data_IF_587871413525
#
_entry.id   IF_587871413525
#
_cell.length_a   1.000
_cell.length_b   1.000
_cell.length_c   1.000
_cell.angle_alpha   90.00
_cell.angle_beta   90.00
_cell.angle_gamma   90.00
#
_symmetry.space_group_name_H-M   'P 1'
#
loop_
_entity.id
_entity.type
_entity.pdbx_description
1 polymer ?
#
# COMPACT_ATOMS: atom_id res chain seq x y z
N UNK A 1 12.98 -37.65 9.56
CA UNK A 1 12.31 -36.69 8.71
C UNK A 1 11.41 -36.01 9.80
N UNK A 2 11.81 -34.38 9.77
CA UNK A 2 11.01 -33.67 10.17
C UNK A 2 10.41 -33.33 9.37
N UNK A 3 8.84 -33.55 9.12
CA UNK A 3 7.62 -33.05 8.17
C UNK A 3 7.55 -31.68 8.83
N UNK A 4 8.00 -30.69 8.04
CA UNK A 4 8.80 -29.32 7.69
C UNK A 4 7.13 -28.71 8.09
N UNK A 5 6.70 -28.08 9.21
CA UNK A 5 5.42 -27.33 9.42
C UNK A 5 5.21 -26.52 8.23
N UNK A 6 4.14 -26.76 7.53
CA UNK A 6 3.82 -25.29 6.30
C UNK A 6 2.36 -24.90 6.84
N UNK A 7 2.63 -23.61 6.71
CA UNK A 7 2.08 -22.48 7.22
C UNK A 7 0.95 -21.83 5.84
N UNK A 8 0.22 -21.46 5.95
CA UNK A 8 -0.57 -21.30 4.51
C UNK A 8 -0.95 -19.86 5.20
N UNK A 9 -0.72 -19.25 4.37
CA UNK A 9 -0.84 -17.50 4.21
C UNK A 9 -1.73 -17.37 3.59
N UNK A 10 -3.07 -16.79 3.73
CA UNK A 10 -4.51 -15.86 3.16
C UNK A 10 -4.35 -14.65 3.43
N UNK A 11 -4.52 -13.93 2.24
CA UNK A 11 -4.84 -12.61 2.24
C UNK A 11 -6.61 -12.54 2.98
N UNK A 12 -6.86 -11.39 3.40
CA UNK A 12 -8.44 -11.13 3.93
C UNK A 12 -8.92 -11.08 2.66
N UNK A 13 -8.45 -10.18 1.97
CA UNK A 13 -9.50 -10.11 0.18
C UNK A 13 -9.66 -11.71 -0.33
N UNK A 14 -8.98 -12.46 0.20
CA UNK A 14 -8.82 -14.15 -0.30
C UNK A 14 -9.98 -14.40 0.37
N UNK A 15 -9.90 -14.48 1.29
CA UNK A 15 -11.29 -15.02 2.45
C UNK A 15 -12.31 -14.42 2.01
N UNK A 16 -12.71 -13.31 1.95
CA UNK A 16 -13.93 -12.53 1.58
C UNK A 16 -14.39 -12.84 0.29
N UNK A 17 -13.63 -12.58 -0.66
CA UNK A 17 -13.50 -13.52 -2.38
C UNK A 17 -14.05 -14.61 -2.15
N UNK A 18 -13.58 -15.92 -1.19
CA UNK A 18 -13.68 -16.97 -1.46
C UNK A 18 -14.88 -17.40 -1.76
N UNK A 19 -15.03 -19.01 -2.53
CA UNK A 19 -16.35 -19.28 -2.80
C UNK A 19 -16.49 -20.48 -0.90
N UNK A 20 -17.25 -20.83 -0.38
CA UNK A 20 -18.09 -21.03 0.42
C UNK A 20 -17.58 -22.55 0.73
N UNK A 21 -16.58 -22.55 1.88
CA UNK A 21 -15.89 -23.88 2.10
C UNK A 21 -17.06 -25.25 2.40
N UNK A 22 -18.53 -24.74 3.38
CA UNK A 22 -19.69 -25.74 3.19
C UNK A 22 -21.13 -24.66 3.35
N UNK A 23 -22.03 -25.49 3.15
CA UNK A 23 -23.56 -25.15 4.15
C UNK A 23 -23.79 -25.49 5.14
N UNK A 24 -23.51 -24.41 6.30
CA UNK A 24 -23.99 -24.73 7.78
C UNK A 24 -25.48 -25.12 8.14
N UNK A 25 -26.42 -24.94 7.11
CA UNK A 25 -27.43 -24.52 7.31
C UNK A 25 -28.49 -25.71 7.75
N UNK A 26 -28.13 -26.94 7.03
CA UNK A 26 -28.24 -28.26 8.21
C UNK A 26 -27.88 -28.31 9.48
N UNK A 27 -26.59 -27.96 9.81
CA UNK A 27 -26.26 -28.31 11.25
C UNK A 27 -26.89 -27.17 12.36
N UNK A 28 -27.86 -26.28 12.12
CA UNK A 28 -28.60 -25.30 12.71
C UNK A 28 -29.63 -26.65 14.02
N UNK A 29 -29.17 -25.66 15.25
CA UNK A 29 -29.33 -25.95 16.31
C UNK A 29 -30.19 -25.02 16.88
N UNK A 30 -30.23 -23.84 16.62
CA UNK A 30 -31.30 -22.32 17.07
C UNK A 30 -31.73 -21.48 15.64
N UNK A 31 -32.72 -20.81 16.10
CA UNK A 31 -32.47 -19.75 15.15
C UNK A 31 -31.00 -18.51 15.33
N UNK A 32 -30.84 -18.32 14.31
CA UNK A 32 -29.74 -16.59 14.62
C UNK A 32 -30.34 -16.25 15.41
N UNK A 33 -29.38 -15.12 16.28
CA UNK A 33 -29.70 -13.97 17.23
C UNK A 33 -28.66 -13.25 16.40
N UNK A 34 -29.26 -11.90 15.28
CA UNK A 34 -28.29 -11.18 14.92
C UNK A 34 -27.92 -9.66 15.46
N UNK A 35 -27.00 -9.55 15.68
CA UNK A 35 -26.45 -8.48 16.31
C UNK A 35 -25.91 -7.43 15.01
N UNK A 36 -26.69 -6.13 15.02
CA UNK A 36 -26.62 -5.03 14.32
C UNK A 36 -25.86 -4.26 14.85
N UNK A 37 -24.60 -4.24 13.82
CA UNK A 37 -22.92 -3.43 14.03
C UNK A 37 -23.19 -1.96 13.51
N UNK A 38 -23.27 -1.07 14.13
CA UNK A 38 -23.02 0.26 13.60
C UNK A 38 -22.03 0.28 11.89
N UNK A 39 -22.43 0.57 11.26
CA UNK A 39 -21.35 0.87 10.14
C UNK A 39 -20.57 1.51 10.44
N UNK A 40 -18.63 1.18 10.49
CA UNK A 40 -17.86 1.23 10.16
C UNK A 40 -16.82 1.76 8.43
N UNK A 41 -16.02 2.81 9.16
CA UNK A 41 -15.02 2.80 7.73
C UNK A 41 -13.28 2.35 7.57
N UNK A 42 -12.62 2.03 7.02
CA UNK A 42 -11.38 1.63 7.60
C UNK A 42 -10.56 2.92 6.86
N UNK A 43 -9.39 3.26 8.07
CA UNK A 43 -8.64 3.97 7.76
C UNK A 43 -7.12 3.32 7.89
N UNK A 44 -6.06 3.81 6.90
CA UNK A 44 -5.04 3.24 7.02
C UNK A 44 -3.58 3.87 7.22
N UNK A 45 -2.82 3.77 7.73
CA UNK A 45 -1.71 4.46 7.87
C UNK A 45 -0.29 4.06 8.52
N UNK A 46 0.97 4.29 8.08
CA UNK A 46 2.10 3.66 8.37
C UNK A 46 2.90 4.78 8.78
N UNK A 47 4.15 4.82 9.03
CA UNK A 47 5.37 5.72 9.50
C UNK A 47 5.52 6.13 8.26
N UNK A 48 5.97 7.54 8.27
CA UNK A 48 6.55 8.50 7.30
C UNK A 48 7.92 9.47 8.00
N UNK A 49 8.77 8.84 8.87
CA UNK A 49 9.65 9.36 9.54
C UNK A 49 11.32 9.90 8.85
N UNK A 50 11.17 9.43 7.24
CA UNK A 50 12.29 9.06 6.43
C UNK A 50 12.20 10.22 5.73
N UNK A 51 13.32 10.94 5.72
CA UNK A 51 13.65 12.22 4.80
C UNK A 51 12.74 11.72 3.73
N UNK A 52 11.80 13.12 3.09
CA UNK A 52 10.75 13.21 2.05
C UNK A 52 9.75 11.61 1.78
N UNK A 53 9.65 11.27 3.18
CA UNK A 53 8.63 10.46 3.06
C UNK A 53 7.04 10.92 3.40
N UNK A 54 7.67 11.68 4.52
CA UNK A 54 5.91 12.23 5.06
C UNK A 54 5.33 13.51 3.83
N UNK A 55 4.20 12.87 4.10
CA UNK A 55 3.10 14.06 2.88
C UNK A 55 2.86 15.21 3.05
N UNK A 56 2.43 16.23 2.58
CA UNK A 56 2.53 17.62 2.80
C UNK A 56 1.40 17.96 3.32
N UNK A 57 0.57 16.92 3.92
CA UNK A 57 -1.29 17.15 4.19
C UNK A 57 -1.62 15.83 4.85
N UNK A 58 -2.28 15.71 6.09
CA UNK A 58 -2.75 14.64 6.23
C UNK A 58 -3.87 13.84 5.74
N UNK A 59 -4.34 14.06 4.81
CA UNK A 59 -5.04 13.45 3.19
C UNK A 59 -4.91 13.92 1.99
N UNK A 60 -4.95 12.88 1.39
CA UNK A 60 -4.53 13.09 -0.16
C UNK A 60 -5.48 14.52 -1.13
N UNK A 61 -7.10 14.13 -0.28
CA UNK A 61 -8.31 15.21 -0.82
C UNK A 61 -7.40 16.59 -0.44
N UNK A 62 -7.12 16.63 0.95
CA UNK A 62 -6.33 18.13 1.33
C UNK A 62 -5.52 18.48 1.00
N UNK A 63 -4.75 17.84 -0.04
CA UNK A 63 -3.47 18.08 -0.74
C UNK A 63 -3.38 18.66 -1.96
N UNK A 64 -4.56 18.12 -2.62
CA UNK A 64 -5.03 18.16 -3.72
C UNK A 64 -5.82 19.34 -4.50
N UNK A 65 -6.99 19.50 -3.16
CA UNK A 65 -7.72 21.02 -2.85
C UNK A 65 -7.28 22.68 -3.26
N UNK A 66 -5.73 22.74 -2.64
CA UNK A 66 -4.93 23.93 -3.80
C UNK A 66 -4.85 23.87 -4.89
N UNK A 67 -5.13 22.51 -5.00
CA UNK A 67 -4.01 22.62 -7.24
C UNK A 67 -5.63 21.56 -8.26
N UNK A 68 -7.00 22.05 -7.55
CA UNK A 68 -8.21 21.95 -8.25
C UNK A 68 -8.64 20.62 -8.50
N UNK A 69 -7.37 19.60 -7.85
CA UNK A 69 -7.42 18.37 -7.87
C UNK A 69 -7.23 17.69 -9.48
N UNK A 70 -6.58 18.57 -10.05
CA UNK A 70 -6.01 18.49 -11.17
C UNK A 70 -4.46 17.45 -11.24
N UNK A 71 -4.00 16.38 -11.88
CA UNK A 71 -2.72 15.87 -11.83
C UNK A 71 -2.33 15.47 -13.25
N UNK A 72 -1.49 15.70 -13.62
CA UNK A 72 -0.58 15.09 -14.35
C UNK A 72 0.52 14.13 -14.65
N UNK A 73 0.21 12.70 -15.00
CA UNK A 73 1.77 11.78 -14.86
C UNK A 73 2.79 12.18 -15.92
N UNK A 74 3.80 11.98 -15.85
CA UNK A 74 5.05 12.46 -16.27
C UNK A 74 6.15 11.63 -16.28
N UNK A 75 7.02 11.42 -17.51
CA UNK A 75 7.70 10.57 -17.86
C UNK A 75 9.35 10.88 -18.10
N UNK A 76 10.27 11.62 -17.11
CA UNK A 76 10.64 12.52 -17.87
C UNK A 76 10.96 14.27 -17.47
N UNK A 77 11.94 14.53 -17.47
CA UNK A 77 12.21 16.17 -16.85
C UNK A 77 11.71 17.41 -17.83
N UNK A 78 11.71 17.30 -19.10
CA UNK A 78 10.86 18.21 -19.67
C UNK A 78 9.77 18.62 -19.76
N UNK A 79 8.57 18.19 -19.22
CA UNK A 79 7.03 18.08 -19.57
C UNK A 79 6.61 18.74 -18.28
N UNK A 80 6.74 19.39 -17.51
CA UNK A 80 5.99 20.10 -16.52
C UNK A 80 5.13 21.03 -16.95
N UNK A 81 3.78 21.12 -17.10
CA UNK A 81 2.76 22.43 -17.82
C UNK A 81 3.38 23.58 -17.02
N UNK A 82 3.13 24.62 -17.08
CA UNK A 82 2.88 26.30 -16.48
C UNK A 82 1.57 26.11 -15.96
N UNK A 83 1.67 26.50 -14.64
CA UNK A 83 0.63 26.73 -13.36
C UNK A 83 -0.69 26.15 -12.66
N UNK A 84 -1.51 25.39 -13.99
CA UNK A 84 -2.54 24.74 -13.66
C UNK A 84 -2.98 23.93 -12.65
N UNK A 85 -1.86 22.97 -12.52
CA UNK A 85 -1.43 21.36 -12.29
C UNK A 85 -1.00 21.11 -11.47
N UNK A 86 -0.59 20.10 -10.65
CA UNK A 86 0.65 19.25 -10.07
C UNK A 86 0.91 17.28 -11.03
N UNK A 87 2.15 17.56 -10.67
CA UNK A 87 2.44 16.27 -11.72
C UNK A 87 3.18 15.43 -10.88
N UNK A 88 2.78 14.32 -11.16
CA UNK A 88 3.31 13.02 -10.70
C UNK A 88 4.39 12.11 -11.10
N UNK A 89 5.29 11.44 -10.60
CA UNK A 89 6.34 10.66 -10.78
C UNK A 89 6.06 9.75 -10.68
N UNK A 90 5.39 8.51 -11.45
CA UNK A 90 5.00 7.07 -11.32
C UNK A 90 6.51 6.28 -10.78
N UNK A 91 7.75 6.91 -11.36
CA UNK A 91 8.74 5.94 -10.80
C UNK A 91 9.45 6.23 -9.38
N UNK A 92 8.80 7.51 -8.87
CA UNK A 92 9.12 8.07 -7.26
C UNK A 92 8.02 8.29 -6.73
N UNK A 93 6.54 8.35 -6.94
CA UNK A 93 5.61 8.29 -6.32
C UNK A 93 5.61 10.31 -5.59
N UNK A 94 6.45 11.06 -6.41
CA UNK A 94 6.33 12.06 -5.95
C UNK A 94 5.28 13.05 -6.97
N UNK A 95 5.15 14.15 -6.25
CA UNK A 95 4.47 15.09 -6.30
C UNK A 95 5.07 16.34 -7.05
N UNK A 96 5.51 17.20 -7.99
CA UNK A 96 6.17 18.25 -8.23
C UNK A 96 5.36 19.29 -8.78
N UNK A 97 5.63 20.96 -8.50
CA UNK A 97 4.90 21.86 -9.48
C UNK A 97 6.32 22.39 -10.01
N UNK A 98 6.01 23.35 -11.23
CA UNK A 98 7.07 24.13 -11.73
C UNK A 98 7.08 25.28 -11.12
N UNK A 99 7.96 26.12 -10.78
CA UNK A 99 7.99 27.20 -10.43
C UNK A 99 7.82 28.63 -11.42
N UNK A 100 6.95 29.16 -11.19
CA UNK A 100 6.19 30.24 -12.32
C UNK A 100 7.41 31.21 -12.80
N UNK A 101 8.38 31.55 -11.85
CA UNK A 101 9.45 32.55 -11.88
C UNK A 101 10.87 32.00 -12.53
N UNK A 102 10.91 30.78 -12.25
CA UNK A 102 12.25 30.37 -12.81
C UNK A 102 12.48 28.79 -13.44
N UNK A 103 11.24 28.95 -13.64
CA UNK A 103 10.34 27.35 -14.89
C UNK A 103 11.28 25.87 -14.21
N UNK A 104 11.51 26.29 -12.85
CA UNK A 104 12.21 24.82 -11.83
C UNK A 104 11.52 24.05 -11.57
N UNK A 105 11.75 22.59 -11.45
CA UNK A 105 10.42 21.50 -10.81
C UNK A 105 11.09 21.89 -9.47
N UNK A 106 9.52 21.77 -8.66
CA UNK A 106 9.96 21.68 -7.39
C UNK A 106 9.09 20.79 -6.56
N UNK A 107 9.41 20.01 -5.76
CA UNK A 107 9.13 19.15 -4.67
C UNK A 107 8.01 19.46 -3.51
N UNK A 108 6.94 18.67 -3.79
CA UNK A 108 5.53 19.47 -2.68
C UNK A 108 5.15 18.50 -2.21
N UNK A 109 5.21 17.37 -2.52
CA UNK A 109 4.73 15.94 -1.35
C UNK A 109 5.18 14.52 -1.93
N UNK A 110 5.37 13.28 -1.09
CA UNK A 110 5.41 12.19 -1.40
C UNK A 110 3.48 11.67 -1.43
N UNK A 111 3.49 10.25 -1.95
CA UNK A 111 2.39 9.95 -2.30
C UNK A 111 2.12 8.62 -1.16
N UNK A 112 2.85 8.97 -0.15
CA UNK A 112 2.60 8.24 1.26
C UNK A 112 1.52 8.24 2.18
N UNK A 113 0.00 9.10 1.79
CA UNK A 113 -0.87 9.82 2.07
C UNK A 113 -1.45 8.58 2.81
N UNK A 114 -1.79 8.76 4.44
CA UNK A 114 -3.27 7.80 4.86
C UNK A 114 -4.50 7.38 3.63
N UNK A 115 -4.48 6.19 3.66
CA UNK A 115 -5.96 6.33 3.11
C UNK A 115 -6.99 6.85 4.17
N UNK A 116 -7.57 7.41 3.68
CA UNK A 116 -9.12 7.73 4.65
C UNK A 116 -9.88 8.14 3.72
N UNK A 117 -11.51 7.73 3.76
CA UNK A 117 -12.46 8.23 2.83
C UNK A 117 -13.17 9.68 3.48
N UNK A 118 -12.87 9.92 4.95
CA UNK A 118 -13.40 10.79 5.64
C UNK A 118 -15.16 10.80 5.43
N UNK A 119 -15.58 9.95 5.65
CA UNK A 119 -17.33 9.73 5.72
C UNK A 119 -17.81 10.14 7.07
N UNK A 120 -18.84 10.97 6.55
CA UNK A 120 -19.35 11.91 7.68
C UNK A 120 -20.03 11.06 9.10
N UNK A 121 -20.06 11.00 9.99
CA UNK A 121 -20.58 10.09 10.86
C UNK A 121 -20.58 8.92 10.93
N UNK A 122 -19.42 8.53 10.64
CA UNK A 122 -19.05 6.97 10.57
C UNK A 122 -17.69 7.04 11.37
N UNK A 123 -18.23 5.68 12.16
CA UNK A 123 -16.94 5.28 12.73
C UNK A 123 -15.23 4.91 12.13
N UNK A 124 -14.47 5.09 12.88
CA UNK A 124 -12.81 4.42 12.41
C UNK A 124 -13.04 2.84 12.62
N UNK A 125 -12.79 2.24 11.85
CA UNK A 125 -11.68 1.23 12.21
C UNK A 125 -10.08 1.16 11.92
N UNK A 126 -8.95 1.69 12.60
CA UNK A 126 -7.45 2.38 12.18
C UNK A 126 -6.88 1.34 12.26
N UNK A 127 -6.07 0.98 11.05
CA UNK A 127 -4.71 0.41 11.00
C UNK A 127 -3.78 0.88 10.63
N UNK A 128 -2.70 0.88 11.82
CA UNK A 128 -1.48 1.82 11.11
C UNK A 128 -0.37 0.92 10.94
N UNK A 129 0.15 0.40 10.34
CA UNK A 129 1.81 -0.18 9.38
C UNK A 129 2.82 0.43 10.96
N UNK A 130 3.51 -0.55 11.37
CA UNK A 130 4.41 -0.61 12.31
C UNK A 130 5.56 -0.05 11.68
N UNK A 131 5.85 -0.76 10.27
CA UNK A 131 6.96 -0.05 9.47
C UNK A 131 6.83 1.34 8.82
N UNK A 132 8.20 2.06 8.47
CA UNK A 132 8.05 3.10 7.35
C UNK A 132 8.04 3.04 6.16
N UNK A 133 7.50 3.99 5.49
CA UNK A 133 7.08 4.34 4.31
C UNK A 133 8.62 4.97 3.82
N UNK A 134 8.69 3.50 2.63
CA UNK A 134 10.32 3.97 1.67
C UNK A 134 10.10 5.00 0.32
N UNK A 135 10.48 6.46 0.75
CA UNK A 135 10.47 7.18 -0.40
C UNK A 135 11.23 6.49 -1.88
N UNK A 136 11.43 7.14 -2.71
CA UNK A 136 11.96 6.90 -3.88
C UNK A 136 12.36 7.71 -4.88
N UNK A 137 13.50 7.62 -5.06
CA UNK A 137 14.48 8.90 -5.58
C UNK A 137 15.93 8.58 -6.54
N UNK A 138 15.97 9.63 -7.68
CA UNK A 138 16.93 9.43 -8.50
C UNK A 138 18.20 9.94 -7.85
N UNK A 139 19.16 9.29 -7.83
CA UNK A 139 20.46 9.56 -7.15
C UNK A 139 21.65 9.05 -8.06
N UNK A 140 22.53 9.72 -8.59
CA UNK A 140 23.64 9.82 -9.48
C UNK A 140 22.54 9.22 -10.93
N UNK A 141 21.30 9.73 -11.26
CA UNK A 141 20.79 9.24 -12.28
C UNK A 141 20.02 7.83 -12.01
N UNK A 142 20.22 6.79 -10.88
CA UNK A 142 19.85 5.56 -10.68
C UNK A 142 18.48 5.91 -9.65
N UNK A 143 17.09 5.23 -9.90
CA UNK A 143 16.45 4.72 -9.43
C UNK A 143 17.11 4.14 -8.14
N UNK A 144 16.51 5.17 -6.78
CA UNK A 144 17.15 4.18 -5.39
C UNK A 144 16.08 4.51 -4.46
N UNK A 145 15.77 3.63 -3.53
CA UNK A 145 15.28 3.52 -2.34
C UNK A 145 15.88 4.67 -1.12
N UNK A 146 15.16 5.36 -0.55
CA UNK A 146 15.77 6.35 0.35
C UNK A 146 15.39 6.02 1.93
N UNK A 147 15.91 4.67 2.49
CA UNK A 147 15.46 4.07 3.84
C UNK A 147 16.56 4.49 4.78
N UNK A 148 17.33 5.35 4.66
CA UNK A 148 18.61 5.51 5.69
C UNK A 148 17.91 6.44 6.79
N UNK A 149 17.80 6.09 7.71
CA UNK A 149 17.93 7.18 8.79
C UNK A 149 19.18 6.73 9.81
N UNK A 150 19.57 7.82 9.57
CA UNK A 150 21.28 7.77 10.53
C UNK A 150 22.27 7.43 10.12
N UNK A 151 22.49 6.31 9.11
CA UNK A 151 23.90 5.84 9.01
C UNK A 151 24.55 5.80 7.80
N UNK A 152 25.30 6.04 7.44
CA UNK A 152 26.23 6.30 6.08
C UNK A 152 26.36 4.82 5.43
N UNK A 153 25.37 4.54 4.43
CA UNK A 153 25.88 3.23 3.47
C UNK A 153 27.26 3.49 2.19
N UNK A 154 27.93 2.98 2.91
CA UNK A 154 29.53 3.00 2.22
C UNK A 154 29.29 3.33 0.66
N UNK A 155 28.17 2.88 0.34
CA UNK A 155 27.50 2.52 -1.50
C UNK A 155 26.65 3.62 -1.41
N UNK A 156 25.68 4.12 -0.82
CA UNK A 156 25.14 5.42 -1.68
C UNK A 156 25.46 6.57 -1.27
N UNK A 157 25.29 7.81 -1.82
CA UNK A 157 25.49 9.13 -1.91
C UNK A 157 23.96 9.83 -0.61
N UNK A 158 23.50 8.82 -0.12
CA UNK A 158 22.22 9.36 1.03
C UNK A 158 22.96 9.63 1.58
N UNK A 159 22.57 10.76 1.81
CA UNK A 159 22.77 11.73 3.62
C UNK A 159 21.50 12.41 4.21
N UNK A 160 21.22 11.14 5.36
CA UNK A 160 20.23 11.74 6.03
C UNK A 160 20.85 13.50 6.93
N UNK A 161 19.70 14.00 7.33
CA UNK A 161 19.67 15.18 8.69
C UNK A 161 19.86 14.65 9.84
N UNK A 162 21.48 14.23 10.22
CA UNK A 162 21.33 14.22 11.78
C UNK A 162 20.67 15.57 12.59
N UNK A 163 19.61 14.86 13.19
CA UNK A 163 19.56 15.82 14.00
C UNK A 163 20.09 15.18 15.40
N UNK A 164 21.32 16.17 16.26
CA UNK A 164 21.12 15.98 17.95
C UNK A 164 21.95 14.44 17.80
N UNK A 165 23.29 14.64 18.21
CA UNK A 165 24.51 13.74 19.64
C UNK A 165 23.65 13.44 20.55
N UNK A 166 23.01 12.38 20.93
CA UNK A 166 22.24 11.79 22.15
C UNK A 166 21.34 10.55 21.59
N UNK A 167 21.24 9.16 21.79
CA UNK A 167 20.84 8.09 21.96
C UNK A 167 21.12 7.48 20.42
N UNK A 168 21.95 6.30 20.53
CA UNK A 168 21.51 5.04 19.30
C UNK A 168 20.64 5.00 18.94
N UNK A 169 19.67 6.29 18.57
CA UNK A 169 18.24 5.53 17.40
C UNK A 169 18.27 4.65 16.24
N UNK A 170 17.76 3.52 16.95
CA UNK A 170 17.32 2.35 16.04
C UNK A 170 16.86 3.13 15.05
N UNK A 171 17.07 2.47 13.59
CA UNK A 171 17.00 2.25 12.49
C UNK A 171 15.18 1.59 12.38
N UNK A 172 14.14 2.30 11.96
CA UNK A 172 12.81 1.90 11.98
C UNK A 172 12.86 1.15 11.13
N UNK A 173 12.26 0.10 11.31
CA UNK A 173 11.87 -0.94 10.00
C UNK A 173 11.60 -0.54 8.65
N UNK A 174 11.92 -1.17 8.17
CA UNK A 174 11.02 -0.55 6.52
C UNK A 174 11.73 -1.27 5.73
N UNK A 175 10.54 -1.61 4.42
CA UNK A 175 10.68 -2.68 3.21
C UNK A 175 10.40 -2.02 2.23
N UNK A 176 11.32 -2.61 0.82
CA UNK A 176 10.57 -2.61 -0.65
C UNK A 176 10.31 -3.72 -1.58
N UNK A 177 10.16 -3.87 -2.16
CA UNK A 177 9.98 -4.97 -3.33
C UNK A 177 11.33 -4.77 -3.72
N UNK A 178 12.07 -6.46 -3.91
CA UNK A 178 13.19 -6.45 -4.51
C UNK A 178 12.69 -6.25 -6.26
N UNK A 179 12.70 -5.62 -7.18
CA UNK A 179 12.48 -5.92 -8.60
C UNK A 179 13.03 -6.48 -9.30
N UNK A 180 14.46 -6.65 -9.17
CA UNK A 180 15.53 -7.22 -10.00
C UNK A 180 16.09 -6.23 -10.79
N UNK A 181 16.62 -6.49 -11.95
CA UNK A 181 17.23 -5.60 -13.24
C UNK A 181 16.63 -4.74 -13.54
N UNK A 182 17.52 -4.04 -14.23
CA UNK A 182 16.48 -2.73 -14.64
C UNK A 182 17.31 -2.01 -15.85
N UNK A 183 17.36 -1.25 -16.49
CA UNK A 183 18.43 -0.26 -17.44
C UNK A 183 17.84 1.04 -17.40
N UNK A 184 19.05 1.90 -17.35
CA UNK A 184 18.72 3.12 -17.21
C UNK A 184 19.82 4.21 -17.84
N UNK A 185 18.97 4.86 -19.01
CA UNK A 185 20.23 6.25 -19.43
C UNK A 185 20.53 7.66 -18.46
N UNK A 186 21.71 7.66 -18.36
CA UNK A 186 21.88 8.61 -17.62
C UNK A 186 22.76 9.35 -18.22
N UNK A 187 22.35 10.63 -18.25
CA UNK A 187 23.28 11.86 -19.06
C UNK A 187 23.25 11.96 -20.21
N UNK A 188 24.30 12.38 -20.87
CA UNK A 188 24.04 12.68 -22.74
C UNK A 188 23.95 11.55 -23.82
N UNK A 189 23.09 10.65 -23.52
CA UNK A 189 22.65 9.47 -24.14
C UNK A 189 23.52 8.39 -23.51
N UNK A 190 24.13 8.21 -22.58
CA UNK A 190 24.83 6.96 -21.89
C UNK A 190 23.60 5.69 -21.22
N UNK A 191 23.88 4.65 -21.52
CA UNK A 191 22.84 3.81 -21.12
C UNK A 191 24.22 3.54 -19.86
N UNK A 192 23.51 3.45 -18.87
CA UNK A 192 23.90 2.64 -17.70
C UNK A 192 23.53 1.35 -17.75
N UNK A 193 24.83 0.53 -17.18
CA UNK A 193 24.44 -0.97 -17.07
C UNK A 193 23.29 -1.73 -16.57
N UNK A 194 22.77 -2.70 -16.98
CA UNK A 194 21.95 -3.49 -16.08
C UNK A 194 22.01 -3.21 -14.48
N UNK A 195 21.01 -2.69 -13.55
CA UNK A 195 21.35 -2.62 -12.47
C UNK A 195 20.29 -3.37 -11.78
N UNK A 196 20.57 -3.84 -10.12
CA UNK A 196 19.66 -4.64 -9.28
C UNK A 196 18.82 -3.42 -8.71
N UNK A 197 17.12 -3.42 -8.38
CA UNK A 197 16.70 -2.25 -7.65
C UNK A 197 15.64 -2.38 -7.01
N UNK A 198 15.36 -1.95 -6.03
CA UNK A 198 14.09 -2.39 -5.11
C UNK A 198 13.39 -0.97 -5.35
N UNK A 199 12.22 -1.01 -5.14
CA UNK A 199 10.87 0.01 -5.01
C UNK A 199 9.73 -0.21 -4.16
N UNK A 200 9.55 0.44 -3.08
CA UNK A 200 7.84 0.83 -2.72
C UNK A 200 6.93 0.73 -3.89
N UNK A 201 6.80 1.28 -5.18
CA UNK A 201 6.16 0.94 -6.09
C UNK A 201 6.36 0.15 -7.12
N UNK A 202 5.17 -0.40 -7.69
CA UNK A 202 5.38 -1.56 -9.00
C UNK A 202 5.65 -0.95 -10.43
N UNK A 203 6.34 0.10 -10.08
CA UNK A 203 7.03 0.87 -11.73
C UNK A 203 8.87 1.10 -11.60
N UNK A 204 9.08 0.98 -12.80
CA UNK A 204 10.23 0.83 -13.11
C UNK A 204 10.85 2.55 -13.23
N UNK A 205 12.31 2.57 -13.35
CA UNK A 205 12.42 3.75 -13.73
C UNK A 205 11.98 5.14 -14.77
N UNK A 206 11.44 4.43 -15.95
CA UNK A 206 10.51 4.89 -16.74
C UNK A 206 9.49 5.63 -16.54
N UNK A 207 8.65 4.98 -15.13
CA UNK A 207 7.41 4.99 -14.98
C UNK A 207 6.24 4.05 -15.09
N UNK A 208 6.88 2.74 -16.12
CA UNK A 208 6.44 2.21 -16.51
C UNK A 208 5.88 1.06 -15.45
N UNK A 209 4.92 0.18 -15.41
CA UNK A 209 4.76 -1.04 -14.60
C UNK A 209 6.57 -1.78 -14.95
N UNK A 210 6.79 -2.05 -13.76
CA UNK A 210 8.00 -3.08 -13.95
C UNK A 210 7.80 -4.35 -14.11
N UNK A 211 8.21 -5.29 -15.63
CA UNK A 211 7.93 -6.07 -15.98
C UNK A 211 9.21 -7.08 -15.47
N UNK A 212 9.71 -8.47 -14.70
CA UNK A 212 10.47 -9.01 -14.45
C UNK A 212 10.67 -9.95 -16.36
N UNK A 213 11.78 -10.51 -15.64
CA UNK A 213 12.27 -11.07 -17.17
C UNK A 213 11.61 -12.85 -17.25
N UNK A 214 10.57 -13.25 -16.79
CA UNK A 214 9.80 -14.00 -17.22
C UNK A 214 8.18 -13.50 -17.46
N UNK A 215 8.15 -12.18 -18.28
CA UNK A 215 6.84 -11.33 -18.18
C UNK A 215 5.97 -10.85 -17.68
N UNK A 216 6.28 -11.24 -16.05
CA UNK A 216 5.35 -10.94 -15.03
C UNK A 216 5.46 -9.35 -15.04
N UNK A 217 3.97 -8.97 -14.77
CA UNK A 217 3.85 -7.24 -14.48
C UNK A 217 3.43 -7.31 -13.37
N UNK A 218 4.10 -6.35 -12.23
CA UNK A 218 4.06 -6.29 -11.11
C UNK A 218 3.12 -4.77 -11.40
N UNK A 219 1.89 -5.23 -10.51
CA UNK A 219 1.01 -4.15 -10.66
C UNK A 219 0.14 -3.63 -8.85
N UNK A 220 0.96 -3.40 -8.32
CA UNK A 220 1.09 -3.43 -6.61
C UNK A 220 2.07 -2.78 -5.44
N UNK A 221 1.52 -1.24 -5.38
CA UNK A 221 2.26 -0.57 -4.68
C UNK A 221 2.23 -0.31 -3.46
N UNK A 222 3.39 -0.19 -2.29
CA UNK A 222 3.10 -0.37 -0.64
C UNK A 222 2.83 0.97 -0.14
N UNK A 223 1.93 2.08 -1.17
CA UNK A 223 1.51 3.01 -1.00
C UNK A 223 -0.06 2.61 -0.84
N UNK A 224 -1.14 3.43 0.05
CA UNK A 224 -2.71 3.33 0.43
C UNK A 224 -2.97 3.60 -0.69
N UNK A 225 -3.02 4.50 -1.77
CA UNK A 225 -4.24 5.44 -2.41
C UNK A 225 -3.58 4.74 -3.93
N UNK A 226 -4.30 4.60 -4.90
CA UNK A 226 -4.28 5.04 -6.39
C UNK A 226 -4.64 3.52 -6.64
N UNK A 227 -4.75 2.88 -7.59
CA UNK A 227 -5.16 2.00 -8.26
C UNK A 227 -4.41 0.63 -7.79
N UNK A 228 -3.02 1.04 -7.79
CA UNK A 228 -2.16 0.25 -7.37
C UNK A 228 -1.81 0.05 -5.80
N UNK A 229 -2.65 0.93 -5.17
CA UNK A 229 -2.33 0.87 -3.71
C UNK A 229 -3.14 -0.39 -2.94
N UNK A 230 -2.32 -0.41 -2.22
CA UNK A 230 -2.61 -1.18 -0.81
C UNK A 230 -4.47 -1.25 -0.37
N UNK A 231 -4.89 -0.34 0.19
CA UNK A 231 -6.54 0.10 -0.34
C UNK A 231 -7.50 -0.96 -1.21
N UNK A 232 -7.11 -0.40 -3.15
CA UNK A 232 -7.29 -0.90 -3.99
C UNK A 232 -7.29 -2.88 -3.99
N UNK A 233 -6.29 -2.94 -3.74
CA UNK A 233 -5.83 -4.09 -3.75
C UNK A 233 -5.95 -5.05 -2.98
N UNK A 234 -6.23 -4.68 -1.65
CA UNK A 234 -6.42 -5.53 -1.05
C UNK A 234 -7.56 -5.20 0.31
N UNK A 235 -8.02 -4.08 0.57
CA UNK A 235 -8.76 -3.25 1.37
C UNK A 235 -10.15 -3.41 0.92
N UNK A 236 -10.17 -2.87 -0.69
CA UNK A 236 -11.62 -2.34 -0.40
C UNK A 236 -12.64 -2.99 0.05
N UNK A 237 -12.66 -4.46 -0.53
CA UNK A 237 -13.86 -5.70 -0.17
C UNK A 237 -13.93 -5.21 1.31
N UNK A 238 -12.66 -5.19 2.38
CA UNK A 238 -13.14 -5.54 3.72
C UNK A 238 -13.67 -4.54 4.02
N UNK A 239 -13.01 -3.13 3.66
CA UNK A 239 -14.02 -1.44 3.97
C UNK A 239 -15.44 -1.66 3.49
N UNK A 240 -15.89 -2.28 2.25
CA UNK A 240 -17.34 -2.52 1.94
C UNK A 240 -18.11 -3.40 3.22
N UNK A 241 -17.30 -4.75 3.49
CA UNK A 241 -17.84 -5.52 4.58
C UNK A 241 -18.32 -4.44 6.08
N UNK A 242 -17.20 -3.90 6.24
CA UNK A 242 -17.65 -2.78 7.66
C UNK A 242 -17.99 -1.70 7.36
N UNK A 243 -18.66 -1.26 6.44
CA UNK A 243 -19.69 -0.24 6.13
C UNK A 243 -21.03 -0.70 6.07
N UNK A 244 -21.30 -2.17 5.60
CA UNK A 244 -22.65 -2.69 4.50
C UNK A 244 -22.85 -3.86 5.58
N UNK A 245 -21.94 -4.62 5.94
CA UNK A 245 -22.36 -6.32 6.08
C UNK A 245 -21.18 -6.47 7.51
N UNK A 246 -20.83 -5.88 8.38
CA UNK A 246 -20.40 -6.45 9.70
C UNK A 246 -21.42 -6.74 10.79
N UNK A 247 -22.23 -7.25 10.55
CA UNK A 247 -23.36 -7.88 11.30
C UNK A 247 -22.13 -8.93 12.16
N UNK A 248 -22.87 -9.32 13.09
CA UNK A 248 -22.83 -10.59 14.29
C UNK A 248 -24.05 -11.24 14.36
N UNK A 249 -23.40 -12.48 13.85
CA UNK A 249 -24.76 -13.73 13.80
C UNK A 249 -24.59 -14.89 15.05
N UNK A 250 -25.12 -14.98 15.79
CA UNK A 250 -24.81 -16.10 17.23
C UNK A 250 -25.78 -16.74 16.95
N UNK A 251 -25.30 -17.84 16.62
CA UNK A 251 -25.88 -19.05 16.44
C UNK A 251 -25.76 -20.57 17.14
N UNK A 252 -26.66 -21.44 17.76
CA UNK A 252 -26.01 -22.59 17.89
C UNK A 252 -26.06 -23.91 17.17
N UNK A 253 -24.97 -24.47 16.52
CA UNK A 253 -24.73 -25.60 15.91
C UNK A 253 -24.43 -27.21 16.31
N UNK A 254 -24.77 -28.18 15.52
CA UNK A 254 -24.23 -29.34 16.25
C UNK A 254 -23.45 -29.90 14.80
N UNK A 255 -22.29 -29.29 14.62
CA UNK A 255 -21.32 -30.20 13.80
C UNK A 255 -20.86 -31.01 14.48
N UNK A 256 -20.49 -32.40 13.84
CA UNK A 256 -19.70 -33.54 13.87
C UNK A 256 -18.52 -33.09 14.08
N UNK A 257 -17.57 -34.13 14.76
CA UNK A 257 -16.09 -34.13 14.95
C UNK A 257 -15.30 -34.22 14.15
N UNK A 258 -16.10 -35.03 12.78
CA UNK A 258 -14.94 -34.94 11.26
C UNK A 258 -15.21 -33.62 10.69
N UNK A 259 -16.44 -32.82 10.78
CA UNK A 259 -16.96 -31.05 10.23
C UNK A 259 -15.58 -30.97 11.16
N UNK A 260 -16.05 -30.26 12.53
CA UNK A 260 -15.20 -29.23 13.18
C UNK A 260 -13.54 -29.68 12.63
N UNK A 261 -13.12 -30.72 12.69
CA UNK A 261 -11.43 -30.80 12.23
C UNK A 261 -11.03 -30.63 10.65
N UNK A 262 -12.29 -30.43 10.05
CA UNK A 262 -12.25 -29.72 8.34
C UNK A 262 -12.78 -28.16 8.32
N UNK A 263 -12.88 -27.78 9.41
CA UNK A 263 -13.06 -26.58 9.70
C UNK A 263 -11.96 -25.23 9.11
N UNK A 264 -12.35 -24.87 7.90
CA UNK A 264 -11.17 -23.94 7.33
C UNK A 264 -12.16 -22.38 7.50
N UNK A 265 -11.42 -22.19 8.92
CA UNK A 265 -12.08 -20.44 8.82
C UNK A 265 -11.05 -19.19 8.37
N UNK A 266 -10.76 -19.32 7.09
CA UNK A 266 -10.15 -18.47 6.01
C UNK A 266 -11.18 -18.47 4.90
N UNK A 267 -12.16 -19.31 4.87
CA UNK A 267 -13.04 -19.31 4.14
C UNK A 267 -14.51 -18.97 4.79
N UNK A 268 -15.21 -18.26 3.84
CA UNK A 268 -16.48 -17.87 4.44
C UNK A 268 -17.45 -20.07 4.62
N UNK A 269 -18.54 -19.75 5.37
CA UNK A 269 -19.17 -20.71 5.33
C UNK A 269 -21.06 -20.08 4.73
N UNK A 270 -21.57 -21.52 4.40
CA UNK A 270 -22.86 -20.74 3.83
C UNK A 270 -23.85 -21.04 5.33
N UNK A 271 -24.78 -19.93 5.66
CA UNK A 271 -25.90 -19.84 6.33
C UNK A 271 -26.96 -19.27 5.78
N UNK A 272 -27.78 -20.08 5.46
CA UNK A 272 -29.67 -19.66 5.08
C UNK A 272 -29.07 -18.76 3.68
N UNK A 273 -28.18 -19.31 2.74
CA UNK A 273 -27.98 -18.30 1.62
C UNK A 273 -27.09 -17.18 1.46
N UNK A 274 -26.59 -16.84 2.74
CA UNK A 274 -25.71 -16.06 3.45
C UNK A 274 -24.55 -16.40 3.64
N UNK A 275 -23.40 -15.89 2.48
CA UNK A 275 -21.97 -16.18 3.42
C UNK A 275 -21.61 -15.31 4.42
N UNK A 276 -20.98 -16.10 5.60
CA UNK A 276 -20.51 -15.65 6.48
C UNK A 276 -18.99 -16.28 6.95
N UNK A 277 -18.52 -15.50 7.80
CA UNK A 277 -17.23 -15.48 8.26
C UNK A 277 -17.16 -16.09 9.83
N UNK A 278 -16.32 -17.15 10.20
CA UNK A 278 -16.49 -17.85 10.91
C UNK A 278 -15.03 -17.50 12.03
#
# INVERSE_FOLDING_TARGET
VNAGRKAVIRLLKDSIGATASADWTPLKASEPEINYTPAKQLKLSAGTSFKEAEPAADSFEKFLKPYGGIITEFTGDRDVPDELYITYQPSTGRYYKRDIVNKKKKWISSDFFPWDKATPGVEYLEITGKDECVPMAFKTGLLTPGYLAGAVNINTTLRGVAKEQGEKKRTPLAFCFAMGKTNQIIGAGALVEEYYFGSSLCRGPKGEYFQDPGGNVYRYSLVFRGEDGAFNRFFKEYDAVLRHADHVYAVQMNPDKAGLLKLDTSRPVMLHGQRMMV
#
